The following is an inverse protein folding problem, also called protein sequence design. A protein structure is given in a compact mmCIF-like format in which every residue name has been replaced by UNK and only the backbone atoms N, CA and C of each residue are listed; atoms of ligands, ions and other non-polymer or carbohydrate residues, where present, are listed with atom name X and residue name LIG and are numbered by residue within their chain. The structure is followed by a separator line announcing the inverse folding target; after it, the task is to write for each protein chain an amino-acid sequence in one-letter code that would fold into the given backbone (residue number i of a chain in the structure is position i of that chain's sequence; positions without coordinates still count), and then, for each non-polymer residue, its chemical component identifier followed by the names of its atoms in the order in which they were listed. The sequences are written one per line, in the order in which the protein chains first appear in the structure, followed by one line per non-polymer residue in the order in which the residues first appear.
data_IF_423545471897
#
_entry.id   IF_423545471897
#
_cell.length_a   1.000
_cell.length_b   1.000
_cell.length_c   1.000
_cell.angle_alpha   90.00
_cell.angle_beta   90.00
_cell.angle_gamma   90.00
#
_symmetry.space_group_name_H-M   'P 1'
#
loop_
_entity.id
_entity.type
_entity.pdbx_description
1 polymer ?
#
# COMPACT_ATOMS: atom_id res chain seq x y z
N UNK A 1 -15.40 41.50 -34.40
CA UNK A 1 -14.43 41.71 -35.14
C UNK A 1 -13.14 40.98 -34.45
N UNK A 2 -12.69 40.01 -35.03
CA UNK A 2 -11.12 39.63 -35.03
C UNK A 2 -10.80 38.21 -34.67
N UNK A 3 -11.14 37.42 -36.02
CA UNK A 3 -10.82 35.35 -35.46
C UNK A 3 -9.13 35.67 -35.51
N UNK A 4 -8.86 35.39 -35.01
CA UNK A 4 -7.21 34.58 -34.77
C UNK A 4 -7.22 33.06 -34.84
N UNK A 5 -6.39 32.91 -36.19
CA UNK A 5 -6.50 31.57 -36.17
C UNK A 5 -5.10 30.74 -35.97
N UNK A 6 -5.81 29.63 -35.90
CA UNK A 6 -4.72 28.36 -35.01
C UNK A 6 -4.32 27.95 -35.96
N UNK A 7 -3.15 27.38 -35.91
CA UNK A 7 -2.29 27.16 -37.06
C UNK A 7 -2.14 25.13 -36.71
N UNK A 8 -2.25 24.70 -36.93
CA UNK A 8 -1.87 23.17 -37.31
C UNK A 8 -0.30 23.16 -37.77
N UNK A 9 0.26 22.27 -36.95
CA UNK A 9 1.62 21.90 -37.34
C UNK A 9 1.47 20.54 -37.53
N UNK A 10 2.31 20.50 -38.62
CA UNK A 10 2.20 19.23 -39.56
C UNK A 10 3.09 17.66 -38.95
N UNK A 11 2.46 16.62 -39.12
CA UNK A 11 3.86 15.43 -38.73
C UNK A 11 4.47 15.46 -39.96
N UNK A 12 5.71 14.94 -39.43
CA UNK A 12 6.77 13.93 -40.29
C UNK A 12 6.96 12.86 -39.75
N UNK A 13 6.85 12.37 -41.44
CA UNK A 13 6.76 10.80 -41.21
C UNK A 13 8.38 10.58 -42.13
N UNK A 14 8.96 9.58 -41.77
CA UNK A 14 10.41 9.14 -41.94
C UNK A 14 10.55 7.76 -42.12
N UNK A 15 10.21 6.99 -43.14
CA UNK A 15 10.07 5.45 -43.08
C UNK A 15 11.90 5.78 -44.17
N UNK A 16 12.83 5.81 -43.32
CA UNK A 16 13.73 5.00 -44.50
C UNK A 16 14.55 3.66 -42.92
N UNK A 17 14.80 2.73 -43.99
CA UNK A 17 15.61 1.59 -44.17
C UNK A 17 16.94 1.48 -44.65
N UNK A 18 17.78 0.64 -43.34
CA UNK A 18 19.19 0.50 -43.94
C UNK A 18 19.42 -0.96 -43.53
N UNK A 19 19.68 -1.75 -44.74
CA UNK A 19 20.17 -3.21 -44.73
C UNK A 19 21.43 -3.04 -44.06
N UNK A 20 22.28 -4.27 -43.50
CA UNK A 20 23.17 -5.12 -43.74
C UNK A 20 24.54 -4.20 -43.83
N UNK A 21 25.56 -4.58 -42.51
CA UNK A 21 26.59 -5.94 -43.22
C UNK A 21 27.25 -7.01 -42.00
N UNK A 22 26.98 -8.21 -41.77
CA UNK A 22 27.80 -9.24 -41.35
C UNK A 22 29.08 -8.83 -41.36
N UNK A 23 30.25 -8.62 -40.91
CA UNK A 23 31.68 -8.85 -40.95
C UNK A 23 32.36 -9.74 -40.20
N UNK A 24 32.25 -11.01 -40.53
CA UNK A 24 32.86 -11.79 -39.71
C UNK A 24 34.55 -11.75 -39.49
N UNK A 25 35.29 -11.40 -38.40
CA UNK A 25 36.90 -11.63 -38.64
C UNK A 25 37.02 -12.69 -37.54
N UNK A 26 37.51 -13.59 -38.14
CA UNK A 26 38.55 -14.33 -37.69
C UNK A 26 40.13 -14.03 -37.68
N UNK A 27 40.55 -14.35 -36.39
CA UNK A 27 41.55 -13.80 -35.82
C UNK A 27 42.30 -14.96 -35.23
N UNK A 28 43.09 -15.83 -35.75
CA UNK A 28 44.38 -16.69 -35.70
C UNK A 28 44.82 -16.62 -34.16
N UNK A 29 44.69 -17.85 -32.83
CA UNK A 29 45.50 -18.29 -32.35
C UNK A 29 47.40 -18.39 -32.49
N UNK A 30 47.83 -17.24 -32.54
CA UNK A 30 49.25 -17.78 -32.21
C UNK A 30 49.87 -17.71 -30.75
N UNK A 31 50.16 -19.23 -30.82
CA UNK A 31 50.11 -19.47 -28.79
C UNK A 31 51.72 -18.61 -28.56
N UNK A 32 52.23 -18.00 -28.21
CA UNK A 32 53.55 -18.29 -26.74
C UNK A 32 53.24 -18.71 -25.01
N UNK A 33 53.16 -19.93 -24.82
CA UNK A 33 53.73 -20.45 -23.31
C UNK A 33 54.75 -19.37 -23.13
N UNK A 34 54.32 -18.44 -21.97
CA UNK A 34 55.12 -18.28 -20.67
C UNK A 34 54.72 -18.81 -19.50
N UNK A 35 55.72 -19.82 -18.95
CA UNK A 35 55.62 -19.97 -17.86
C UNK A 35 56.03 -19.53 -16.76
N UNK A 36 54.90 -18.51 -16.30
CA UNK A 36 54.98 -18.17 -14.54
C UNK A 36 54.25 -18.74 -13.54
N UNK A 37 55.69 -18.78 -12.97
CA UNK A 37 55.58 -19.99 -11.64
C UNK A 37 54.88 -19.12 -10.93
N UNK A 38 53.96 -19.12 -10.31
CA UNK A 38 52.92 -18.54 -9.21
C UNK A 38 53.37 -19.23 -8.09
N UNK A 39 54.11 -18.36 -6.92
CA UNK A 39 54.42 -18.74 -5.21
C UNK A 39 53.01 -18.95 -4.92
N UNK A 40 52.62 -20.22 -4.55
CA UNK A 40 51.57 -21.12 -3.46
C UNK A 40 51.29 -19.50 -2.46
N UNK A 41 51.04 -18.74 -2.47
CA UNK A 41 50.50 -18.30 -1.31
C UNK A 41 49.41 -18.37 -0.68
N UNK A 42 50.26 -19.26 0.42
CA UNK A 42 48.70 -20.41 1.40
C UNK A 42 47.52 -18.89 1.95
N UNK A 43 46.42 -19.53 1.45
CA UNK A 43 44.85 -18.82 2.02
C UNK A 43 45.21 -19.47 3.17
N UNK A 44 45.27 -18.98 4.29
CA UNK A 44 44.76 -19.08 5.57
C UNK A 44 43.83 -19.11 5.49
N UNK A 45 42.68 -20.36 5.63
CA UNK A 45 41.59 -20.32 6.06
C UNK A 45 41.24 -19.42 7.37
N UNK A 46 40.82 -18.43 7.65
CA UNK A 46 39.94 -17.85 7.98
C UNK A 46 38.95 -18.31 8.64
N UNK A 47 38.95 -19.12 9.47
CA UNK A 47 37.48 -19.73 9.62
C UNK A 47 37.04 -18.92 11.07
N UNK A 48 36.77 -17.95 10.08
CA UNK A 48 35.53 -16.79 11.08
C UNK A 48 34.42 -17.29 11.08
N UNK A 49 33.68 -17.87 12.24
CA UNK A 49 32.57 -18.00 12.62
C UNK A 49 31.85 -17.13 12.46
N UNK A 50 30.99 -16.90 10.76
CA UNK A 50 30.06 -16.05 10.46
C UNK A 50 29.07 -15.94 11.84
N UNK A 51 29.40 -14.84 12.42
CA UNK A 51 28.02 -14.53 13.44
C UNK A 51 26.59 -14.42 12.16
N UNK A 52 25.98 -15.85 12.43
CA UNK A 52 24.48 -15.67 11.90
C UNK A 52 23.96 -13.83 12.81
N UNK A 53 24.02 -13.53 12.29
CA UNK A 53 23.17 -12.34 13.20
C UNK A 53 22.02 -13.04 12.47
N UNK A 54 21.07 -12.73 14.21
CA UNK A 54 19.78 -12.90 13.99
C UNK A 54 19.12 -12.03 13.49
N UNK A 55 18.86 -12.39 12.31
CA UNK A 55 17.81 -11.98 11.33
C UNK A 55 16.42 -12.17 11.83
N UNK A 56 15.76 -12.46 12.82
CA UNK A 56 14.56 -13.02 13.16
C UNK A 56 14.38 -11.63 13.98
N UNK A 57 12.77 -10.88 13.63
CA UNK A 57 11.89 -10.06 13.96
C UNK A 57 11.04 -10.59 14.74
N UNK A 58 11.35 -10.17 16.38
CA UNK A 58 10.38 -10.53 16.97
C UNK A 58 9.46 -9.24 17.62
N UNK A 59 8.38 -9.43 18.03
CA UNK A 59 7.40 -8.88 18.68
C UNK A 59 7.87 -7.93 19.22
N UNK A 60 8.52 -7.66 20.19
CA UNK A 60 8.83 -6.96 21.03
C UNK A 60 10.08 -5.33 20.53
N UNK A 61 10.73 -6.56 19.34
CA UNK A 61 11.72 -5.42 18.61
C UNK A 61 10.30 -4.69 17.24
N UNK A 62 9.66 -5.10 17.17
CA UNK A 62 8.58 -4.21 16.16
C UNK A 62 7.52 -3.13 17.14
N UNK A 63 7.38 -3.26 18.39
CA UNK A 63 6.79 -2.57 19.48
C UNK A 63 7.75 -1.46 19.92
N UNK A 64 8.93 -1.53 19.97
CA UNK A 64 9.62 -0.47 20.16
C UNK A 64 10.32 0.02 19.37
N UNK A 65 10.26 -0.41 18.11
CA UNK A 65 10.66 0.29 16.93
C UNK A 65 9.43 1.70 16.64
N UNK A 66 8.16 1.06 16.40
CA UNK A 66 7.10 1.42 16.32
C UNK A 66 6.86 2.47 17.47
N UNK A 67 7.09 2.55 18.00
CA UNK A 67 6.68 3.41 19.04
C UNK A 67 7.73 4.47 19.43
N UNK A 68 9.29 4.23 18.83
CA UNK A 68 9.89 5.30 18.60
C UNK A 68 9.74 5.66 17.81
N UNK A 69 9.63 5.36 16.07
CA UNK A 69 9.02 6.02 15.46
C UNK A 69 7.69 7.41 15.21
N UNK A 70 6.88 6.50 16.55
CA UNK A 70 5.62 8.07 16.83
C UNK A 70 6.12 8.84 17.57
N UNK A 71 7.28 8.68 18.25
CA UNK A 71 7.53 10.01 19.09
C UNK A 71 8.35 10.57 18.54
N UNK A 72 9.37 10.11 17.41
CA UNK A 72 10.29 10.94 16.87
C UNK A 72 9.37 11.39 15.64
N UNK A 73 8.81 10.98 14.99
CA UNK A 73 8.21 11.16 13.18
C UNK A 73 6.59 12.32 13.99
N UNK A 74 6.86 13.27 14.87
CA UNK A 74 5.25 13.64 15.30
C UNK A 74 4.38 14.23 14.35
N UNK A 75 3.25 14.10 13.98
CA UNK A 75 2.43 14.98 13.27
C UNK A 75 1.92 15.91 13.70
N UNK A 76 1.70 16.93 12.86
CA UNK A 76 1.02 18.19 14.01
C UNK A 76 0.05 18.80 12.61
N UNK A 77 -1.26 19.47 13.72
CA UNK A 77 -2.09 20.01 12.07
C UNK A 77 -1.72 20.93 11.81
N UNK A 78 -0.58 21.61 12.12
CA UNK A 78 -0.31 23.24 11.92
C UNK A 78 0.95 23.02 10.59
N UNK A 79 1.90 21.71 10.77
CA UNK A 79 2.75 21.47 9.68
C UNK A 79 2.42 20.42 8.47
N UNK A 80 1.42 19.74 8.80
CA UNK A 80 0.99 18.81 7.69
C UNK A 80 -0.55 18.83 7.44
N UNK A 81 -0.62 18.33 6.08
CA UNK A 81 -2.00 18.52 5.61
C UNK A 81 -2.38 16.87 6.16
N UNK A 82 -3.78 16.64 5.67
CA UNK A 82 -4.83 15.75 5.65
C UNK A 82 -4.25 14.52 5.37
N UNK A 83 -3.34 14.20 3.77
CA UNK A 83 -2.81 13.27 3.45
C UNK A 83 -1.62 12.49 4.18
N UNK A 84 -0.83 13.28 4.83
CA UNK A 84 0.26 13.27 5.67
C UNK A 84 -0.31 12.61 6.70
N UNK A 85 -1.23 12.86 7.60
CA UNK A 85 -2.00 12.90 8.56
C UNK A 85 -2.26 11.72 8.55
N UNK A 86 -3.35 11.43 8.06
CA UNK A 86 -3.85 9.71 7.43
C UNK A 86 -3.35 9.36 7.20
N UNK A 87 -2.16 9.08 6.86
CA UNK A 87 -1.06 8.13 6.42
C UNK A 87 -0.36 7.65 7.77
N UNK A 88 -0.16 8.63 8.60
CA UNK A 88 0.10 8.21 9.95
C UNK A 88 -1.21 7.38 10.72
N UNK A 89 -2.28 7.73 10.66
CA UNK A 89 -3.17 7.37 10.82
C UNK A 89 -3.55 5.65 10.33
N UNK A 90 -3.27 5.65 8.91
CA UNK A 90 -3.02 4.13 8.40
C UNK A 90 -2.06 3.06 9.48
N UNK A 91 -1.09 3.80 9.65
CA UNK A 91 0.25 3.31 11.01
C UNK A 91 0.08 3.20 12.24
N UNK A 92 -0.65 4.20 12.70
CA UNK A 92 -1.05 4.17 14.77
C UNK A 92 -2.23 3.76 14.62
N UNK A 93 -3.58 3.99 13.58
CA UNK A 93 -4.73 3.98 14.81
C UNK A 93 -5.43 4.95 15.57
N UNK A 94 -5.93 4.36 16.05
CA UNK A 94 -7.45 5.00 16.91
C UNK A 94 -6.54 5.78 18.07
N UNK A 95 -5.54 5.44 18.05
CA UNK A 95 -4.80 6.39 19.61
C UNK A 95 -3.48 6.58 18.61
N UNK A 96 -3.21 7.46 17.72
CA UNK A 96 -2.12 8.33 17.15
C UNK A 96 -2.77 10.03 17.97
N UNK A 97 -2.15 10.34 18.56
CA UNK A 97 -1.45 11.43 19.07
C UNK A 97 -1.40 12.48 17.85
N UNK A 98 -2.02 13.27 18.05
CA UNK A 98 -1.14 14.79 16.82
C UNK A 98 -1.35 16.18 17.61
N UNK A 99 -0.19 17.09 17.67
CA UNK A 99 0.20 18.08 17.83
C UNK A 99 -0.64 19.21 17.19
N UNK A 100 -1.29 19.75 18.19
CA UNK A 100 -2.17 20.57 17.89
C UNK A 100 -2.15 22.23 18.52
N UNK A 101 -1.46 23.32 18.39
CA UNK A 101 -1.11 24.62 19.26
C UNK A 101 -0.54 23.82 20.08
N UNK A 102 0.89 23.56 19.88
CA UNK A 102 1.63 23.03 21.57
C UNK A 102 0.49 21.93 22.32
N UNK A 103 -0.33 21.64 22.46
CA UNK A 103 -1.12 20.48 23.02
C UNK A 103 -1.03 19.38 21.99
N UNK A 104 -1.14 18.00 22.73
CA UNK A 104 -1.55 16.57 22.12
C UNK A 104 -2.48 16.22 22.12
N UNK A 105 -3.33 16.02 20.90
CA UNK A 105 -4.87 16.24 21.35
C UNK A 105 -4.89 14.16 20.01
N UNK A 106 -5.82 13.39 20.82
CA UNK A 106 -6.40 12.30 19.94
C UNK A 106 -6.42 12.75 18.17
N UNK A 107 -6.22 12.03 17.70
CA UNK A 107 -6.29 12.49 16.43
C UNK A 107 -7.73 12.10 15.74
N UNK A 108 -8.25 10.57 16.20
CA UNK A 108 -9.77 10.18 15.79
C UNK A 108 -10.67 11.20 16.38
N UNK A 109 -10.85 11.21 17.62
CA UNK A 109 -11.76 12.83 18.53
C UNK A 109 -11.70 13.39 17.49
N UNK A 110 -10.18 14.26 17.64
CA UNK A 110 -10.53 15.62 16.54
C UNK A 110 -11.65 15.90 15.09
N UNK A 111 -11.05 14.79 14.48
CA UNK A 111 -12.00 14.27 12.88
C UNK A 111 -13.27 14.00 13.31
N UNK A 112 -13.53 13.37 14.27
CA UNK A 112 -15.21 13.02 14.57
C UNK A 112 -15.94 14.09 14.94
N UNK A 113 -15.22 14.86 16.00
CA UNK A 113 -15.85 16.04 16.30
C UNK A 113 -16.21 17.07 15.56
N UNK A 114 -15.33 17.19 14.72
CA UNK A 114 -15.61 18.20 13.08
C UNK A 114 -14.29 19.11 13.75
N UNK A 115 -13.22 18.54 13.94
CA UNK A 115 -12.09 19.00 14.12
C UNK A 115 -11.26 19.75 12.53
N UNK A 116 -10.79 20.80 12.61
CA UNK A 116 -10.12 21.57 11.44
C UNK A 116 -8.49 21.05 10.96
N UNK A 117 -8.11 20.44 9.68
CA UNK A 117 -7.00 19.99 9.20
C UNK A 117 -7.17 19.98 7.60
N UNK A 118 -6.19 20.99 7.21
CA UNK A 118 -5.97 21.24 5.74
C UNK A 118 -5.93 20.42 5.37
N UNK A 119 -6.80 19.91 3.84
CA UNK A 119 -6.88 19.35 2.89
C UNK A 119 -8.10 18.19 3.66
N UNK A 120 -8.86 18.47 4.78
CA UNK A 120 -9.97 17.17 4.96
C UNK A 120 -11.04 18.39 5.08
N UNK A 121 -11.49 17.98 4.04
CA UNK A 121 -12.25 18.59 2.82
C UNK A 121 -13.70 17.59 3.00
N UNK A 122 -14.91 18.01 3.89
CA UNK A 122 -15.89 16.52 3.75
C UNK A 122 -17.17 17.32 3.83
N UNK A 123 -17.71 17.27 3.02
CA UNK A 123 -19.81 17.73 2.73
C UNK A 123 -20.38 17.38 2.38
N UNK A 124 -21.61 17.53 2.89
CA UNK A 124 -22.94 17.02 2.94
C UNK A 124 -23.67 16.49 1.11
N UNK A 125 -23.55 15.04 1.39
CA UNK A 125 -23.60 14.02 -0.11
C UNK A 125 -25.24 14.54 -0.71
N UNK A 126 -25.82 13.87 -1.52
CA UNK A 126 -27.00 13.28 -1.91
C UNK A 126 -27.77 12.93 -0.44
N UNK A 127 -29.05 12.78 -0.79
CA UNK A 127 -30.18 12.17 -0.16
C UNK A 127 -29.82 10.60 -0.79
N UNK A 128 -29.55 9.66 -0.33
CA UNK A 128 -29.41 8.61 -0.46
C UNK A 128 -31.09 7.84 -0.79
N UNK A 129 -31.63 7.26 -1.56
CA UNK A 129 -33.14 6.91 -1.83
C UNK A 129 -33.18 5.59 -0.84
N UNK A 130 -32.09 4.92 -1.43
CA UNK A 130 -32.37 3.73 -0.20
C UNK A 130 -32.35 3.85 1.19
N UNK A 131 -32.16 4.86 1.89
CA UNK A 131 -31.92 5.41 3.18
C UNK A 131 -32.42 6.58 4.06
N UNK A 132 -33.42 7.30 2.91
CA UNK A 132 -33.97 8.25 2.90
C UNK A 132 -32.77 9.31 3.90
N UNK A 133 -31.71 9.29 3.82
CA UNK A 133 -30.44 9.91 4.70
C UNK A 133 -29.63 10.34 3.58
N UNK A 134 -29.11 11.66 4.20
CA UNK A 134 -28.07 12.13 3.46
C UNK A 134 -26.79 12.16 3.58
N UNK A 135 -25.72 11.33 2.33
CA UNK A 135 -24.61 11.03 2.39
C UNK A 135 -23.35 12.02 2.82
N UNK A 136 -22.31 11.45 3.05
CA UNK A 136 -20.89 12.45 3.06
C UNK A 136 -20.34 12.37 1.92
N UNK A 137 -19.52 13.68 0.97
CA UNK A 137 -18.73 13.17 0.02
C UNK A 137 -16.92 13.87 1.00
N UNK A 138 -16.02 13.48 0.25
CA UNK A 138 -14.93 13.58 0.68
C UNK A 138 -14.38 14.04 -0.79
N UNK A 139 -14.02 15.49 -0.80
CA UNK A 139 -13.12 16.05 -1.99
C UNK A 139 -11.99 15.58 -2.15
N UNK A 140 -11.62 14.92 -3.60
CA UNK A 140 -10.72 14.56 -3.85
C UNK A 140 -9.30 16.10 -3.99
N UNK A 141 -8.07 15.50 -3.86
CA UNK A 141 -7.28 16.73 -3.92
C UNK A 141 -6.65 17.30 -5.08
N UNK A 142 -6.70 18.42 -5.91
CA UNK A 142 -6.30 18.87 -6.69
C UNK A 142 -4.51 18.57 -7.03
N UNK A 143 -3.97 18.56 -5.31
CA UNK A 143 -2.45 18.71 -5.50
C UNK A 143 -2.28 17.23 -4.60
N UNK A 144 -1.17 16.78 -5.56
CA UNK A 144 -0.31 15.78 -4.47
C UNK A 144 -0.35 16.15 -3.20
N UNK A 145 -0.37 15.16 -1.97
CA UNK A 145 0.29 15.43 -0.64
C UNK A 145 -0.37 16.09 0.14
N UNK A 146 -1.65 16.49 -0.47
CA UNK A 146 -2.42 17.26 0.13
C UNK A 146 -3.75 17.13 0.91
N UNK A 147 -4.88 16.34 -0.08
CA UNK A 147 -5.99 16.08 0.52
C UNK A 147 -6.19 14.77 0.45
N UNK A 148 -7.57 14.11 0.17
CA UNK A 148 -7.77 12.81 -0.57
C UNK A 148 -6.93 12.18 -1.98
N UNK A 149 -6.21 11.48 -2.62
CA UNK A 149 -4.94 11.36 -3.29
C UNK A 149 -6.29 10.35 -3.89
N UNK A 150 -7.00 9.71 -3.60
CA UNK A 150 -7.73 8.50 -3.91
C UNK A 150 -9.74 8.42 -3.69
N UNK A 151 -10.19 7.96 -4.40
CA UNK A 151 -11.65 8.20 -4.05
C UNK A 151 -12.13 6.99 -2.94
N UNK A 152 -12.55 7.28 -1.78
CA UNK A 152 -12.59 6.34 -0.61
C UNK A 152 -11.67 6.22 -0.24
N UNK A 153 -10.84 6.89 -0.12
CA UNK A 153 -9.16 6.34 0.60
C UNK A 153 -9.41 6.93 2.37
N UNK A 154 -10.08 7.97 2.71
CA UNK A 154 -10.45 7.74 4.35
C UNK A 154 -11.19 6.68 4.58
N UNK A 155 -11.93 6.37 3.67
CA UNK A 155 -13.08 5.13 4.47
C UNK A 155 -12.58 3.78 4.46
N UNK A 156 -10.89 3.84 3.68
CA UNK A 156 -10.95 2.22 3.59
C UNK A 156 -9.75 2.60 4.62
N UNK A 157 -8.85 3.86 4.94
CA UNK A 157 -8.60 3.84 6.34
C UNK A 157 -8.79 3.57 7.48
N UNK A 158 -10.55 4.71 7.43
CA UNK A 158 -11.11 4.02 8.96
C UNK A 158 -11.52 2.32 9.26
N UNK A 159 -11.86 1.77 7.90
CA UNK A 159 -12.10 0.49 7.78
C UNK A 159 -10.55 -0.39 8.11
N UNK A 160 -9.45 -0.21 7.91
CA UNK A 160 -8.63 -0.64 8.17
C UNK A 160 -8.39 -1.03 9.71
N UNK A 161 -8.78 0.42 10.14
CA UNK A 161 -8.55 0.86 11.87
C UNK A 161 -9.74 0.38 12.72
N UNK A 162 -10.40 -0.32 12.04
CA UNK A 162 -11.42 -0.52 12.53
C UNK A 162 -12.93 0.01 13.25
N UNK A 163 -13.07 1.23 12.56
CA UNK A 163 -13.84 2.39 13.06
C UNK A 163 -15.31 2.26 13.02
N UNK A 164 -15.98 2.06 14.03
CA UNK A 164 -17.22 1.07 13.55
C UNK A 164 -17.98 2.27 12.64
N UNK A 165 -18.97 1.54 11.87
CA UNK A 165 -19.90 2.81 11.03
C UNK A 165 -20.96 3.13 11.65
N UNK A 166 -21.19 3.07 12.60
CA UNK A 166 -21.99 4.21 13.75
C UNK A 166 -21.12 4.99 14.12
N UNK A 167 -20.09 5.78 14.07
CA UNK A 167 -19.29 6.24 14.64
C UNK A 167 -19.85 7.67 13.79
N UNK A 168 -20.27 8.72 14.67
CA UNK A 168 -20.28 10.12 14.21
C UNK A 168 -19.43 10.82 14.13
N UNK A 169 -19.23 11.44 12.59
CA UNK A 169 -18.60 12.70 12.63
C UNK A 169 -19.34 13.98 12.38
N UNK A 170 -18.58 15.06 12.92
CA UNK A 170 -19.54 16.59 12.22
C UNK A 170 -19.05 17.10 11.16
N UNK A 171 -19.54 17.98 10.52
CA UNK A 171 -19.55 18.64 8.95
C UNK A 171 -20.01 19.72 9.30
N UNK A 172 -19.97 20.58 10.44
CA UNK A 172 -20.55 22.38 10.17
C UNK A 172 -21.26 21.87 11.33
N UNK A 173 -22.08 22.42 11.12
CA UNK A 173 -23.45 22.01 12.30
C UNK A 173 -24.32 20.85 12.06
N UNK A 174 -23.94 20.07 11.37
CA UNK A 174 -24.94 18.47 10.79
C UNK A 174 -23.74 17.60 11.50
N UNK A 175 -24.54 16.35 12.10
CA UNK A 175 -23.74 15.34 12.31
C UNK A 175 -24.83 14.07 11.25
N UNK A 176 -23.71 13.25 10.86
CA UNK A 176 -23.47 12.15 10.23
C UNK A 176 -22.86 11.06 11.17
N UNK A 177 -23.37 9.81 10.37
CA UNK A 177 -22.28 8.56 10.60
C UNK A 177 -21.59 7.81 9.56
N UNK A 178 -20.25 7.27 9.94
CA UNK A 178 -19.82 6.74 8.63
C UNK A 178 -21.02 5.76 7.74
N UNK A 179 -21.42 5.01 8.17
CA UNK A 179 -22.66 4.96 7.83
C UNK A 179 -23.22 5.72 6.16
N UNK A 180 -23.82 6.82 6.85
CA UNK A 180 -24.12 8.17 5.64
C UNK A 180 -22.82 7.95 4.50
N UNK A 181 -21.47 8.11 5.19
CA UNK A 181 -20.60 8.24 4.22
C UNK A 181 -20.25 6.74 3.03
N UNK A 182 -20.54 5.56 3.47
CA UNK A 182 -20.23 4.34 3.26
C UNK A 182 -21.68 4.54 2.40
N UNK A 183 -22.45 5.41 2.40
CA UNK A 183 -23.80 4.18 1.41
C UNK A 183 -23.75 6.06 0.05
N UNK A 184 -22.92 7.02 0.73
CA UNK A 184 -22.54 8.17 -0.30
C UNK A 184 -21.42 7.17 -1.84
N UNK A 185 -20.64 6.54 -0.75
CA UNK A 185 -19.46 5.47 -1.56
C UNK A 185 -20.36 4.80 -2.55
N UNK A 186 -21.50 3.83 -2.24
CA UNK A 186 -22.23 2.84 -2.81
C UNK A 186 -23.20 3.57 -3.92
N UNK A 187 -23.54 4.58 -3.65
CA UNK A 187 -24.44 5.78 -4.40
C UNK A 187 -23.39 6.05 -5.58
N UNK A 188 -22.43 6.50 -5.14
CA UNK A 188 -21.19 7.25 -6.21
C UNK A 188 -20.61 6.44 -7.29
N UNK A 189 -20.29 4.87 -7.05
CA UNK A 189 -19.32 4.39 -7.35
C UNK A 189 -19.77 4.17 -8.91
N UNK A 190 -20.86 4.21 -9.33
CA UNK A 190 -20.45 4.64 -10.94
C UNK A 190 -19.95 5.74 -11.90
N UNK A 191 -19.33 6.68 -10.68
CA UNK A 191 -18.90 7.89 -11.36
C UNK A 191 -17.33 7.91 -10.70
N UNK A 192 -16.78 6.55 -10.24
CA UNK A 192 -15.35 6.59 -10.16
C UNK A 192 -14.56 6.45 -11.52
N UNK A 193 -14.29 7.24 -12.20
CA UNK A 193 -13.41 7.73 -13.43
C UNK A 193 -11.80 7.42 -13.03
N UNK A 194 -11.03 7.22 -12.38
CA UNK A 194 -9.78 7.19 -11.98
C UNK A 194 -9.41 5.66 -12.21
N UNK A 195 -10.28 4.53 -12.23
CA UNK A 195 -9.95 3.49 -12.77
C UNK A 195 -9.21 2.57 -11.26
N UNK A 196 -9.61 2.99 -10.50
CA UNK A 196 -9.41 2.32 -9.16
C UNK A 196 -10.20 2.30 -8.21
N UNK A 197 -10.88 1.11 -7.65
CA UNK A 197 -11.48 0.40 -6.64
C UNK A 197 -11.30 -0.13 -5.77
N UNK A 198 -9.81 0.29 -5.79
CA UNK A 198 -9.09 -0.65 -4.57
C UNK A 198 -9.89 0.21 -2.90
N UNK A 199 -9.67 1.53 -2.43
CA UNK A 199 -9.71 1.95 -1.61
C UNK A 199 -11.85 1.70 -1.41
N UNK A 200 -12.72 1.68 -1.98
CA UNK A 200 -13.84 1.43 -1.96
C UNK A 200 -14.23 -0.01 -2.26
N UNK A 201 -13.20 -1.07 -2.40
CA UNK A 201 -13.52 -2.44 -2.05
C UNK A 201 -13.11 -2.86 -0.90
N UNK A 202 -11.90 -2.16 -0.33
CA UNK A 202 -11.45 -2.06 0.92
C UNK A 202 -13.01 -1.60 1.86
N UNK A 203 -13.23 -0.32 1.95
CA UNK A 203 -14.28 0.11 2.59
C UNK A 203 -15.83 -1.00 2.56
N UNK A 204 -16.06 -1.25 1.46
CA UNK A 204 -17.20 -1.58 1.32
C UNK A 204 -17.11 -3.28 2.25
N UNK A 205 -16.59 -3.73 1.35
CA UNK A 205 -16.02 -5.31 2.10
C UNK A 205 -16.22 -5.30 3.43
N UNK A 206 -14.97 -4.69 4.01
CA UNK A 206 -15.25 -4.48 5.52
C UNK A 206 -16.74 -4.45 6.22
N UNK A 207 -17.17 -3.23 5.73
CA UNK A 207 -18.31 -2.60 6.58
C UNK A 207 -19.58 -3.23 6.30
N UNK A 208 -19.23 -3.85 5.13
CA UNK A 208 -21.27 -4.51 4.90
C UNK A 208 -20.46 -5.60 4.44
N UNK A 209 -20.28 -6.73 5.36
CA UNK A 209 -19.94 -7.98 5.00
C UNK A 209 -20.70 -9.07 4.11
N UNK A 210 -21.79 -8.96 4.52
CA UNK A 210 -23.08 -9.09 4.43
C UNK A 210 -24.34 -9.10 2.80
N UNK A 211 -23.41 -7.55 2.76
CA UNK A 211 -24.29 -6.87 1.53
C UNK A 211 -23.45 -6.87 0.06
N UNK A 212 -23.54 -7.99 -0.51
CA UNK A 212 -22.76 -7.67 -1.76
C UNK A 212 -23.07 -7.52 -2.65
N UNK A 213 -24.34 -6.74 -3.11
CA UNK A 213 -25.09 -6.13 -4.13
C UNK A 213 -25.86 -5.15 -3.70
N UNK A 214 -25.73 -3.88 -4.56
CA UNK A 214 -26.82 -2.43 -4.27
C UNK A 214 -26.76 -1.99 -5.46
N UNK A 215 -27.80 -0.67 -5.44
CA UNK A 215 -27.91 -0.03 -6.80
C UNK A 215 -27.33 1.09 -6.56
N UNK A 216 -26.45 1.78 -7.38
CA UNK A 216 -26.12 2.59 -7.84
C UNK A 216 -26.38 4.13 -8.28
N UNK A 217 -26.42 4.97 -8.44
CA UNK A 217 -27.00 6.59 -9.08
C UNK A 217 -27.07 6.08 -10.60
N UNK A 218 -26.82 5.69 -11.05
CA UNK A 218 -26.85 4.98 -12.71
C UNK A 218 -27.85 4.01 -12.41
N UNK A 219 -28.64 3.53 -11.80
CA UNK A 219 -29.45 2.80 -11.78
C UNK A 219 -29.50 0.99 -12.09
N UNK A 220 -27.74 0.92 -11.78
CA UNK A 220 -27.75 -0.54 -12.31
C UNK A 220 -27.29 -0.89 -10.78
N UNK A 221 -27.16 -2.53 -10.96
CA UNK A 221 -26.56 -3.49 -9.82
C UNK A 221 -25.70 -3.26 -9.94
N UNK A 222 -24.40 -3.21 -8.84
CA UNK A 222 -23.24 -3.40 -8.51
C UNK A 222 -23.21 -4.61 -7.56
N UNK A 223 -21.81 -5.03 -7.83
CA UNK A 223 -21.41 -5.83 -6.43
C UNK A 223 -20.11 -6.18 -6.17
N UNK A 224 -19.58 -6.78 -5.31
CA UNK A 224 -18.08 -6.90 -4.90
C UNK A 224 -17.37 -7.84 -6.37
N UNK A 225 -18.27 -8.52 -7.05
CA UNK A 225 -17.58 -9.22 -8.01
C UNK A 225 -17.12 -8.39 -9.01
N UNK A 226 -17.71 -7.37 -9.70
CA UNK A 226 -17.60 -6.53 -10.36
C UNK A 226 -16.80 -5.55 -10.04
N UNK A 227 -16.37 -5.10 -8.44
CA UNK A 227 -15.51 -4.26 -8.22
C UNK A 227 -13.63 -5.33 -8.36
N UNK A 228 -13.95 -6.34 -8.00
CA UNK A 228 -12.66 -7.41 -8.04
C UNK A 228 -12.34 -7.67 -9.42
N UNK A 229 -13.26 -7.94 -10.46
CA UNK A 229 -12.93 -8.21 -11.82
C UNK A 229 -12.41 -6.68 -12.15
N UNK A 230 -12.74 -5.82 -12.17
CA UNK A 230 -12.19 -4.47 -12.48
C UNK A 230 -10.49 -4.27 -12.02
N UNK A 231 -10.30 -4.81 -10.55
CA UNK A 231 -9.09 -4.61 -9.99
C UNK A 231 -8.20 -5.29 -10.39
N UNK A 232 -8.79 -6.63 -11.17
CA UNK A 232 -7.82 -7.56 -11.56
C UNK A 232 -7.42 -7.74 -13.02
N UNK A 233 -8.10 -6.76 -14.02
CA UNK A 233 -8.19 -6.14 -15.07
C UNK A 233 -7.09 -5.46 -15.33
N UNK A 234 -6.80 -4.92 -14.23
CA UNK A 234 -6.20 -3.35 -14.43
C UNK A 234 -4.81 -4.00 -14.22
N UNK A 235 -3.81 -3.13 -14.63
CA UNK A 235 -2.14 -3.11 -14.73
C UNK A 235 -1.63 -3.03 -13.23
N UNK A 236 -0.30 -3.45 -12.62
CA UNK A 236 0.08 -2.86 -11.79
C UNK A 236 1.08 -1.92 -12.28
N UNK A 237 1.93 -1.71 -12.78
CA UNK A 237 2.99 -1.00 -13.26
C UNK A 237 2.58 0.52 -13.49
N UNK A 238 1.31 0.76 -13.86
CA UNK A 238 0.99 2.02 -14.29
C UNK A 238 0.12 2.32 -12.82
N UNK A 239 -0.26 1.54 -12.08
CA UNK A 239 -1.26 2.33 -10.77
C UNK A 239 -0.38 3.03 -9.62
N UNK A 240 -1.09 3.27 -8.62
CA UNK A 240 -0.53 4.35 -7.48
C UNK A 240 0.80 2.89 -6.57
N UNK A 241 1.49 3.56 -6.30
CA UNK A 241 2.87 2.39 -5.45
C UNK A 241 3.05 1.35 -6.12
N UNK A 242 3.06 1.54 -7.40
CA UNK A 242 3.46 0.21 -8.11
C UNK A 242 2.26 -1.07 -7.98
N UNK A 243 1.11 -0.60 -7.76
CA UNK A 243 -0.25 -1.30 -7.82
C UNK A 243 -0.18 -2.17 -6.40
N UNK A 244 0.36 -1.77 -5.18
CA UNK A 244 0.50 -2.45 -3.97
C UNK A 244 -0.88 -2.29 -3.45
N UNK A 245 -1.51 -0.87 -3.28
CA UNK A 245 -3.02 -0.62 -3.18
C UNK A 245 -3.89 -1.51 -3.85
N UNK A 246 -3.88 -1.86 -5.16
CA UNK A 246 -4.62 -3.11 -5.32
C UNK A 246 -4.56 -4.14 -5.27
N UNK A 247 -3.54 -4.67 -4.83
CA UNK A 247 -3.71 -5.82 -4.15
C UNK A 247 -3.78 -5.97 -2.83
N UNK A 248 -3.63 -5.25 -2.01
CA UNK A 248 -3.80 -5.33 -1.21
C UNK A 248 -5.70 -5.44 -0.63
N UNK A 249 -5.90 -4.61 -1.46
CA UNK A 249 -7.70 -4.41 -1.90
C UNK A 249 -8.06 -5.70 -1.75
N UNK A 250 -7.49 -6.29 -2.90
CA UNK A 250 -7.88 -7.85 -3.80
C UNK A 250 -7.76 -8.47 -2.21
N UNK A 251 -7.22 -8.47 -1.60
CA UNK A 251 -6.09 -9.82 -0.10
C UNK A 251 -7.31 -9.41 0.60
N UNK A 252 -7.71 -8.30 0.85
CA UNK A 252 -8.53 -7.93 1.78
C UNK A 252 -9.92 -8.47 1.69
N UNK A 253 -10.08 -8.23 0.86
CA UNK A 253 -11.54 -8.64 0.34
C UNK A 253 -11.77 -9.98 -0.45
N UNK A 254 -11.27 -10.79 -0.31
CA UNK A 254 -11.10 -11.86 -0.47
C UNK A 254 -11.30 -12.85 0.76
N UNK A 255 -10.44 -12.55 1.97
CA UNK A 255 -10.36 -12.56 3.41
C UNK A 255 -12.03 -12.45 3.71
N UNK A 256 -12.11 -11.42 3.27
CA UNK A 256 -13.73 -11.22 4.03
C UNK A 256 -14.96 -11.87 3.49
N UNK A 257 -14.63 -12.17 1.86
CA UNK A 257 -15.45 -13.15 1.19
C UNK A 257 -15.30 -14.89 2.09
N UNK A 258 -14.20 -15.31 2.01
CA UNK A 258 -14.04 -16.46 2.68
C UNK A 258 -14.27 -16.46 4.48
N UNK A 259 -14.28 -15.84 4.76
CA UNK A 259 -15.30 -15.52 5.94
C UNK A 259 -16.61 -15.86 6.56
N UNK A 260 -16.98 -14.66 5.41
CA UNK A 260 -18.46 -14.68 5.31
C UNK A 260 -18.92 -16.09 4.57
N UNK A 261 -18.05 -17.47 4.67
CA UNK A 261 -18.50 -18.33 4.04
C UNK A 261 -18.75 -18.43 2.24
N UNK A 262 -18.50 -17.46 1.64
CA UNK A 262 -18.20 -17.43 0.25
C UNK A 262 -17.10 -18.51 -0.21
N UNK A 263 -17.79 -19.04 -1.30
CA UNK A 263 -16.90 -20.11 -2.13
C UNK A 263 -15.73 -19.21 -2.84
N UNK A 264 -14.39 -20.40 -3.08
CA UNK A 264 -13.41 -19.99 -3.65
C UNK A 264 -13.96 -20.31 -5.27
N UNK A 265 -14.16 -19.70 -6.22
CA UNK A 265 -14.53 -20.29 -7.34
C UNK A 265 -14.58 -18.56 -8.08
N UNK A 266 -14.66 -18.87 -9.52
CA UNK A 266 -14.95 -17.60 -10.54
C UNK A 266 -13.82 -16.87 -10.38
N UNK A 267 -14.32 -15.30 -10.06
CA UNK A 267 -13.78 -14.47 -9.51
C UNK A 267 -12.49 -14.57 -8.23
N UNK A 268 -13.27 -15.03 -7.44
CA UNK A 268 -12.15 -15.07 -5.94
C UNK A 268 -11.28 -16.40 -6.42
N UNK A 269 -11.54 -17.02 -7.18
CA UNK A 269 -10.16 -18.18 -7.30
C UNK A 269 -8.86 -17.24 -8.43
N UNK A 270 -9.73 -16.65 -9.22
CA UNK A 270 -8.51 -15.69 -9.89
C UNK A 270 -7.50 -14.54 -8.98
N UNK A 271 -8.60 -14.01 -8.34
CA UNK A 271 -7.79 -13.34 -6.55
C UNK A 271 -6.83 -14.25 -6.16
N UNK A 272 -7.09 -15.22 -5.62
CA UNK A 272 -6.26 -15.43 -5.04
C UNK A 272 -5.02 -16.39 -5.82
N UNK A 273 -5.06 -17.00 -6.71
CA UNK A 273 -4.22 -17.30 -7.79
C UNK A 273 -3.11 -16.07 -8.32
N UNK A 274 -3.90 -14.99 -8.48
CA UNK A 274 -2.92 -13.28 -8.73
C UNK A 274 -2.24 -13.34 -7.40
N UNK A 275 -2.85 -13.20 -6.27
CA UNK A 275 -2.32 -13.12 -4.79
C UNK A 275 -0.73 -13.80 -4.68
N UNK A 276 -1.35 -15.38 -4.94
CA UNK A 276 -0.69 -15.84 -4.93
C UNK A 276 0.98 -15.40 -5.97
N UNK A 277 0.66 -15.73 -7.01
CA UNK A 277 1.67 -15.38 -8.09
C UNK A 277 2.65 -13.94 -7.81
N UNK A 278 2.09 -12.71 -6.93
CA UNK A 278 2.32 -11.69 -6.51
C UNK A 278 3.50 -11.66 -5.29
N UNK A 279 3.43 -12.50 -4.65
CA UNK A 279 3.35 -12.71 -3.36
C UNK A 279 4.81 -13.97 -3.53
N UNK A 280 5.04 -14.53 -4.52
CA UNK A 280 6.20 -15.35 -4.68
C UNK A 280 6.61 -14.56 -5.70
N UNK A 281 6.16 -13.56 -6.26
CA UNK A 281 7.51 -12.34 -7.41
C UNK A 281 8.29 -11.70 -6.31
N UNK A 282 7.25 -11.23 -5.12
CA UNK A 282 7.68 -10.68 -4.28
C UNK A 282 9.02 -11.11 -3.37
N UNK A 283 8.97 -12.57 -3.51
CA UNK A 283 9.92 -13.12 -2.56
C UNK A 283 11.08 -13.45 -3.53
N UNK A 284 10.77 -13.67 -4.86
CA UNK A 284 11.56 -14.93 -5.62
C UNK A 284 12.86 -13.29 -6.30
N UNK A 285 11.96 -12.50 -6.23
CA UNK A 285 13.35 -11.27 -6.81
C UNK A 285 13.52 -10.34 -5.10
N UNK A 286 13.08 -10.92 -4.28
CA UNK A 286 13.89 -10.20 -2.96
C UNK A 286 15.97 -10.43 -2.95
N UNK A 287 16.08 -9.35 -2.72
CA UNK A 287 17.18 -9.03 -2.73
C UNK A 287 18.59 -9.32 -1.66
N UNK A 288 19.78 -10.30 -1.51
CA UNK A 288 20.85 -10.26 -0.61
C UNK A 288 20.45 -9.90 0.09
N UNK A 289 19.78 -8.76 0.48
CA UNK A 289 20.14 -7.32 1.93
C UNK A 289 19.07 -7.50 2.58
N UNK A 290 17.96 -8.37 1.84
CA UNK A 290 16.65 -8.91 2.50
C UNK A 290 15.59 -7.05 2.38
N UNK A 291 16.44 -6.77 1.06
CA UNK A 291 14.84 -5.26 0.90
C UNK A 291 14.05 -6.00 -0.48
N UNK A 292 13.27 -5.24 -0.69
CA UNK A 292 12.50 -6.06 -1.89
C UNK A 292 12.28 -4.93 -3.26
N UNK A 293 11.95 -5.67 -4.38
CA UNK A 293 12.72 -5.20 -5.50
C UNK A 293 12.28 -3.52 -5.80
N UNK A 294 13.11 -2.58 -6.10
CA UNK A 294 13.28 -1.34 -6.37
C UNK A 294 11.89 -0.82 -7.25
N UNK A 295 11.89 -1.82 -8.09
CA UNK A 295 10.57 -1.60 -9.32
C UNK A 295 9.23 -2.25 -9.48
N UNK A 296 8.85 -2.58 -7.75
CA UNK A 296 7.90 -3.16 -7.21
C UNK A 296 7.74 -4.65 -8.01
N UNK A 297 6.41 -4.74 -8.51
CA UNK A 297 5.87 -5.85 -9.04
C UNK A 297 6.31 -6.13 -10.66
N UNK A 298 7.35 -5.20 -11.33
CA UNK A 298 7.56 -5.21 -12.76
C UNK A 298 8.91 -5.94 -13.07
N UNK A 299 10.04 -5.99 -12.20
CA UNK A 299 10.74 -6.75 -12.33
C UNK A 299 12.06 -6.66 -11.26
N UNK A 300 12.52 -7.60 -10.85
CA UNK A 300 13.66 -7.79 -9.64
C UNK A 300 14.70 -6.37 -9.85
N UNK A 301 15.09 -5.64 -8.80
CA UNK A 301 16.01 -4.77 -8.74
C UNK A 301 16.47 -4.37 -7.80
N UNK A 302 17.82 -2.87 -7.87
CA UNK A 302 18.17 -2.55 -6.11
C UNK A 302 18.40 -1.23 -6.63
N UNK A 303 18.53 -0.64 -5.89
CA UNK A 303 19.03 0.89 -5.55
C UNK A 303 19.90 1.28 -4.40
N UNK A 304 20.62 2.33 -4.32
CA UNK A 304 21.50 2.78 -3.53
C UNK A 304 20.46 3.66 -3.00
N UNK A 305 19.96 4.51 -3.16
CA UNK A 305 18.88 5.49 -2.77
C UNK A 305 18.13 4.69 -1.33
N UNK A 306 18.55 5.17 -0.07
CA UNK A 306 17.73 4.38 1.15
C UNK A 306 16.30 4.95 0.92
N UNK A 307 15.79 6.05 0.60
CA UNK A 307 14.64 6.49 0.90
C UNK A 307 13.67 5.90 -0.43
N UNK A 308 14.22 5.50 -1.70
CA UNK A 308 13.28 4.64 -2.62
C UNK A 308 13.81 3.05 -2.02
N UNK A 309 14.86 3.10 -1.42
CA UNK A 309 14.47 1.54 -1.02
C UNK A 309 13.59 1.09 -0.09
N UNK A 310 13.30 2.13 0.99
CA UNK A 310 12.52 2.12 1.86
C UNK A 310 10.77 2.28 1.07
N UNK A 311 10.54 2.97 0.73
CA UNK A 311 8.84 3.15 0.05
C UNK A 311 9.16 1.88 -0.85
N UNK A 312 9.99 1.35 -1.60
CA UNK A 312 9.60 0.10 -2.42
C UNK A 312 9.32 -1.25 -1.61
N UNK A 313 10.29 -1.49 -0.48
CA UNK A 313 10.27 -2.15 0.43
C UNK A 313 9.19 -2.43 1.32
N UNK A 314 8.98 -0.66 1.75
CA UNK A 314 7.84 -1.08 2.47
C UNK A 314 7.03 -1.20 2.42
N UNK A 315 6.36 -0.74 1.23
CA UNK A 315 4.33 -1.10 0.05
C UNK A 315 4.90 -2.65 0.13
N UNK A 316 5.83 -3.13 -1.02
CA UNK A 316 5.65 -4.61 -1.12
C UNK A 316 5.71 -5.48 0.17
N UNK A 317 6.38 -5.10 1.24
CA UNK A 317 6.38 -5.71 2.60
C UNK A 317 5.11 -5.59 3.29
N UNK A 318 4.18 -4.43 3.21
CA UNK A 318 2.69 -4.46 3.62
C UNK A 318 1.94 -5.00 2.90
N UNK A 319 2.26 -4.77 1.63
CA UNK A 319 1.12 -5.99 0.54
C UNK A 319 0.99 -7.52 1.13
N UNK A 320 2.90 -8.12 1.30
CA UNK A 320 3.17 -9.30 1.40
C UNK A 320 2.83 -9.71 3.05
N UNK A 321 2.56 -8.87 3.88
CA UNK A 321 1.78 -9.04 5.15
C UNK A 321 0.55 -9.03 5.66
N UNK A 322 -0.06 -8.25 4.96
CA UNK A 322 -1.53 -8.35 4.45
C UNK A 322 -1.87 -10.13 3.53
N UNK A 323 -1.75 -10.22 2.60
CA UNK A 323 -1.73 -11.49 1.61
C UNK A 323 -1.28 -12.60 2.17
N UNK A 324 0.02 -12.87 2.83
CA UNK A 324 0.35 -13.78 2.85
C UNK A 324 -0.45 -14.76 3.91
N UNK A 325 -0.35 -16.43 3.79
CA UNK A 325 -1.02 -17.26 4.84
C UNK A 325 -0.46 -17.13 6.13
N UNK A 326 -0.94 -17.13 7.74
CA UNK A 326 -0.66 -17.10 8.51
C UNK A 326 0.62 -18.14 8.83
N UNK A 327 0.54 -19.45 8.35
CA UNK A 327 1.79 -20.35 8.73
C UNK A 327 3.23 -19.64 7.70
N UNK A 328 3.03 -18.75 7.19
CA UNK A 328 3.77 -18.13 5.79
C UNK A 328 4.37 -17.14 6.58
N UNK A 329 3.92 -16.19 7.50
CA UNK A 329 4.94 -15.04 8.09
C UNK A 329 5.92 -15.90 8.74
N UNK A 330 6.83 -16.65 9.37
CA UNK A 330 7.68 -17.16 10.13
C UNK A 330 8.39 -17.62 9.10
N UNK A 331 8.28 -17.57 7.68
CA UNK A 331 9.10 -18.04 6.46
C UNK A 331 10.43 -16.86 6.60
N UNK A 332 11.51 -17.80 6.52
CA UNK A 332 13.09 -17.24 6.41
C UNK A 332 12.87 -15.72 5.51
N UNK A 333 12.30 -15.52 4.25
CA UNK A 333 12.21 -14.68 3.04
C UNK A 333 11.42 -13.25 3.98
N UNK A 334 10.69 -13.49 4.47
CA UNK A 334 9.42 -12.69 5.33
C UNK A 334 10.27 -12.08 6.22
N UNK A 335 10.93 -13.01 7.29
CA UNK A 335 11.92 -12.25 7.95
C UNK A 335 12.79 -11.40 7.95
N UNK A 336 13.44 -11.79 6.90
CA UNK A 336 14.78 -10.84 6.75
C UNK A 336 13.77 -9.47 6.08
N UNK A 337 12.81 -9.27 5.16
CA UNK A 337 11.71 -8.64 4.57
C UNK A 337 11.80 -7.38 5.94
N UNK A 338 10.75 -8.04 7.16
CA UNK A 338 11.04 -7.55 8.48
C UNK A 338 11.87 -6.81 8.94
N UNK A 339 12.78 -7.60 9.10
CA UNK A 339 14.48 -7.13 9.50
C UNK A 339 14.54 -5.89 8.84
N UNK A 340 15.14 -6.15 7.05
CA UNK A 340 15.81 -4.66 6.47
C UNK A 340 14.89 -3.49 6.42
N UNK A 341 13.40 -3.73 6.41
CA UNK A 341 12.69 -2.97 7.17
C UNK A 341 12.33 -1.66 8.10
N UNK A 342 12.60 -2.88 9.14
CA UNK A 342 13.43 -1.80 10.27
C UNK A 342 14.78 -1.27 10.39
N UNK A 343 15.90 -1.87 9.39
CA UNK A 343 16.90 -1.60 9.45
C UNK A 343 17.10 0.02 8.41
N UNK A 344 15.83 -0.30 7.57
CA UNK A 344 16.06 1.18 6.51
C UNK A 344 15.62 2.58 7.32
N UNK A 345 14.08 1.76 8.16
CA UNK A 345 13.85 2.84 9.41
C UNK A 345 14.98 3.38 10.00
N UNK A 346 15.85 2.63 10.31
CA UNK A 346 16.62 3.37 11.58
C UNK A 346 17.83 4.09 10.72
N UNK A 347 18.55 3.73 9.50
CA UNK A 347 19.12 4.27 8.46
C UNK A 347 18.86 5.58 7.75
N UNK A 348 17.26 5.64 7.69
CA UNK A 348 16.81 6.91 7.86
C UNK A 348 15.86 7.97 8.92
N UNK A 349 16.25 7.59 9.83
CA UNK A 349 15.94 8.36 10.98
C UNK A 349 15.93 9.63 10.81
N UNK A 350 17.01 10.29 10.81
CA UNK A 350 17.35 11.57 10.51
C UNK A 350 17.04 12.46 8.94
N UNK A 351 16.37 11.63 8.12
CA UNK A 351 16.29 12.09 6.80
C UNK A 351 14.33 12.54 7.21
N UNK A 352 14.35 13.50 6.40
CA UNK A 352 12.48 13.54 5.76
C UNK A 352 12.08 12.88 4.72
N UNK A 353 11.07 12.27 5.69
CA UNK A 353 11.11 11.13 4.44
C UNK A 353 9.23 11.73 4.12
N UNK A 354 8.97 11.61 2.61
CA UNK A 354 7.64 11.30 2.19
C UNK A 354 6.75 10.74 2.96
N UNK A 355 5.51 10.92 3.71
CA UNK A 355 5.02 10.05 4.72
C UNK A 355 4.41 8.56 4.27
N UNK A 356 3.53 8.95 2.52
CA UNK A 356 3.04 7.74 2.41
C UNK A 356 4.59 6.40 2.13
N UNK A 357 5.51 6.58 1.91
CA UNK A 357 6.93 5.29 1.95
C UNK A 357 7.09 5.00 3.21
N UNK A 358 6.88 6.21 4.34
CA UNK A 358 7.56 6.35 5.33
C UNK A 358 5.87 5.32 6.89
N UNK A 359 4.92 5.66 6.06
CA UNK A 359 3.83 4.73 7.15
C UNK A 359 2.77 3.83 6.07
N UNK A 360 3.42 3.38 4.91
CA UNK A 360 3.28 2.10 4.64
C UNK A 360 3.87 1.01 5.21
N UNK A 361 5.74 1.89 5.35
CA UNK A 361 6.53 0.77 5.77
C UNK A 361 6.12 0.24 7.34
N UNK A 362 5.66 1.49 8.21
CA UNK A 362 4.97 1.35 9.13
C UNK A 362 3.77 0.48 9.79
N UNK A 363 3.06 0.37 8.94
CA UNK A 363 1.76 -0.18 8.63
C UNK A 363 1.98 -1.81 8.38
N UNK A 364 2.94 -1.98 7.43
CA UNK A 364 3.46 -2.89 6.72
C UNK A 364 4.14 -3.97 8.47
N UNK A 365 4.99 -3.26 8.86
CA UNK A 365 5.68 -3.82 10.13
C UNK A 365 4.26 -3.94 11.45
N UNK A 366 3.07 -3.18 11.51
CA UNK A 366 2.41 -3.01 12.88
C UNK A 366 1.31 -4.73 12.14
N UNK A 367 0.80 -4.20 10.68
CA UNK A 367 0.22 -5.48 10.32
C UNK A 367 1.18 -6.77 10.54
N UNK A 368 2.20 -7.00 9.87
CA UNK A 368 3.25 -8.36 10.61
C UNK A 368 2.84 -8.62 12.29
N UNK A 369 3.26 -7.38 12.85
CA UNK A 369 3.11 -7.73 14.53
C UNK A 369 2.19 -8.26 14.75
N UNK A 370 0.85 -8.12 14.37
CA UNK A 370 -0.61 -8.38 14.89
C UNK A 370 -1.02 -9.32 14.53
N UNK A 371 -0.43 -9.76 13.46
CA UNK A 371 -0.80 -11.69 12.72
C UNK A 371 0.01 -12.38 13.44
N UNK A 372 1.70 -11.69 13.54
CA UNK A 372 2.42 -12.87 14.72
C UNK A 372 2.03 -13.19 15.49
N UNK A 373 1.38 -12.12 16.47
CA UNK A 373 1.04 -12.30 17.81
C UNK A 373 -0.78 -12.92 17.64
N UNK A 374 -1.25 -13.07 16.76
CA UNK A 374 -2.68 -13.79 16.79
C UNK A 374 -2.05 -15.34 16.28
N UNK A 375 -0.92 -15.79 15.35
CA UNK A 375 -0.28 -16.72 15.34
C UNK A 375 0.34 -17.84 16.78
N UNK A 376 0.51 -16.90 17.39
CA UNK A 376 1.54 -17.17 18.64
C UNK A 376 0.93 -17.77 20.26
N UNK A 377 -0.50 -16.98 19.95
CA UNK A 377 -1.74 -16.93 20.69
C UNK A 377 -2.56 -18.43 21.01
N UNK A 378 -2.29 -19.09 22.13
CA UNK A 378 -2.80 -20.45 21.98
C UNK A 378 -3.80 -20.78 21.78
N UNK A 379 -4.95 -21.27 20.67
CA UNK A 379 -5.84 -21.06 20.66
C UNK A 379 -6.88 -21.85 22.25
N UNK A 380 -7.80 -20.74 22.14
CA UNK A 380 -8.82 -21.07 23.52
C UNK A 380 -9.53 -22.51 22.80
N UNK A 381 -9.36 -23.36 23.50
CA UNK A 381 -10.23 -24.53 23.21
C UNK A 381 -11.74 -23.57 23.22
N UNK A 382 -12.65 -23.86 22.24
CA UNK A 382 -14.25 -23.85 22.94
C UNK A 382 -14.24 -24.41 24.14
N UNK A 383 -14.49 -24.10 25.17
CA UNK A 383 -15.42 -24.33 26.25
C UNK A 383 -16.95 -25.09 25.71
#
# INVERSE_FOLDING_TARGET
LGAGKVKRLHLFDTKQGNRLLLAACCVLLVGCESQLNVDRVGFNEVKGKASVVETAVNVERLETLLSRELIHRRLSLQRHAAWQIMHGFLAYGKELPIESEGNSVNLLSHLLEGGQMQGWDLYPGDVIPTTGRRGVVARLSESDYFGQGHIDQWLAIFAQQRIPKEATIRIGEDVFTLEDWLRQSQWDVSRNYTAEYSWTLIALTYYFPNERVWTARDGKEWNWETLVEFELGEPLVSSACGGSHRLEALAMALETHLKTGGKLEGVWLKTQQRLESEVNKVRTWQNMDGSLSSHFFERPGTTSDLVQRLSSSGHLFEFAAIASPADKLLDPWMQRAAYRVCELLDLTQSTDLECGSLYHALNGLRVYKERLQAVQRPSKDPE
#
